data_IF_601653620990
#
_entry.id   IF_601653620990
#
_cell.length_a   1.000
_cell.length_b   1.000
_cell.length_c   1.000
_cell.angle_alpha   90.00
_cell.angle_beta   90.00
_cell.angle_gamma   90.00
#
_symmetry.space_group_name_H-M   'P 1'
#
loop_
_entity.id
_entity.type
_entity.pdbx_description
1 polymer ?
#
# COMPACT_ATOMS: atom_id res chain seq x y z
N UNK A 1 0.46 -14.31 4.88
CA UNK A 1 0.25 -14.18 6.65
C UNK A 1 -0.22 -13.09 6.88
N UNK A 2 -0.96 -12.82 7.95
CA UNK A 2 -2.04 -11.70 8.73
C UNK A 2 -0.92 -11.11 9.29
N UNK A 3 -0.97 -9.81 9.07
CA UNK A 3 -0.46 -8.99 10.52
C UNK A 3 -0.82 -9.92 11.97
N UNK A 4 -1.75 -10.36 12.39
CA UNK A 4 -2.40 -10.81 13.45
C UNK A 4 -1.32 -12.16 13.79
N UNK A 5 -0.70 -13.08 12.92
CA UNK A 5 -0.12 -14.08 13.33
C UNK A 5 1.13 -13.49 13.62
N UNK A 6 1.53 -12.35 13.28
CA UNK A 6 2.95 -11.81 14.25
C UNK A 6 3.00 -11.68 15.60
N UNK A 7 1.72 -11.43 16.14
CA UNK A 7 1.69 -11.09 17.46
C UNK A 7 1.58 -12.64 18.41
N UNK A 8 1.29 -13.74 17.59
CA UNK A 8 1.02 -15.41 18.17
C UNK A 8 1.62 -15.97 18.75
N UNK A 9 1.87 -16.42 19.88
CA UNK A 9 3.31 -17.20 20.86
C UNK A 9 4.01 -18.10 19.95
N UNK A 10 3.17 -18.89 18.89
CA UNK A 10 3.90 -19.71 18.00
C UNK A 10 4.76 -19.59 17.24
N UNK A 11 4.28 -18.42 16.45
CA UNK A 11 5.55 -16.97 15.53
C UNK A 11 6.64 -16.56 16.06
N UNK A 12 6.13 -16.34 17.71
CA UNK A 12 7.57 -14.85 18.06
C UNK A 12 8.42 -16.96 18.74
N UNK A 13 8.18 -17.97 18.82
CA UNK A 13 8.82 -18.99 18.92
C UNK A 13 9.78 -19.11 18.26
N UNK A 14 9.14 -19.50 16.66
CA UNK A 14 9.63 -19.45 15.31
C UNK A 14 10.98 -18.80 14.86
N UNK A 15 10.18 -17.14 15.68
CA UNK A 15 11.51 -16.52 14.99
C UNK A 15 12.59 -16.17 16.44
N UNK A 16 12.67 -16.67 17.15
CA UNK A 16 13.22 -16.95 18.15
C UNK A 16 14.37 -18.29 18.07
N UNK A 17 13.81 -19.05 17.37
CA UNK A 17 14.54 -20.14 17.32
C UNK A 17 15.77 -20.13 16.69
N UNK A 18 17.23 -20.23 16.81
CA UNK A 18 18.20 -20.07 16.42
C UNK A 18 18.89 -20.27 14.99
N UNK A 19 18.12 -22.02 14.86
CA UNK A 19 18.26 -22.26 13.95
C UNK A 19 17.56 -22.31 12.29
N UNK A 20 16.37 -21.69 12.42
CA UNK A 20 15.23 -20.72 11.88
C UNK A 20 15.55 -19.36 11.50
N UNK A 21 15.56 -19.05 12.45
CA UNK A 21 16.24 -17.17 12.43
C UNK A 21 16.76 -16.78 11.15
N UNK A 22 18.24 -17.21 11.35
CA UNK A 22 19.49 -16.98 10.36
C UNK A 22 18.44 -17.25 8.71
N UNK A 23 17.60 -18.09 8.27
CA UNK A 23 17.33 -18.45 7.37
C UNK A 23 15.49 -17.84 6.56
N UNK A 24 15.51 -16.25 7.60
CA UNK A 24 14.50 -14.96 6.68
C UNK A 24 15.29 -13.98 6.28
N UNK A 25 15.26 -14.79 4.92
CA UNK A 25 16.14 -13.58 4.16
C UNK A 25 15.40 -12.26 3.53
N UNK A 26 14.05 -12.35 3.52
CA UNK A 26 12.92 -11.40 3.00
C UNK A 26 12.10 -11.23 3.72
N UNK A 27 11.68 -10.06 4.00
CA UNK A 27 10.42 -9.09 5.02
C UNK A 27 9.31 -8.23 3.87
N UNK A 28 8.14 -8.54 3.80
CA UNK A 28 7.39 -7.65 2.68
C UNK A 28 5.94 -7.46 3.79
N UNK A 29 5.98 -6.28 4.12
CA UNK A 29 4.73 -5.69 4.05
C UNK A 29 3.92 -5.26 3.41
N UNK A 30 2.48 -6.02 3.10
CA UNK A 30 1.39 -5.19 2.32
C UNK A 30 0.30 -3.89 2.64
N UNK A 31 0.04 -3.08 2.08
CA UNK A 31 -0.96 -2.12 2.86
C UNK A 31 -0.45 -1.49 3.83
N UNK A 32 1.17 -0.86 3.52
CA UNK A 32 1.81 -0.53 5.08
C UNK A 32 0.67 1.30 5.26
N UNK A 33 0.04 1.56 4.69
CA UNK A 33 -0.71 2.48 5.12
C UNK A 33 -1.37 2.16 6.18
N UNK A 34 -2.17 1.12 6.57
CA UNK A 34 -2.84 0.95 7.49
C UNK A 34 -2.13 0.84 8.87
N UNK A 35 -0.65 1.42 8.57
CA UNK A 35 0.12 1.68 10.23
C UNK A 35 -0.24 3.08 11.01
N UNK A 36 -0.87 3.82 10.20
CA UNK A 36 -0.99 5.16 10.74
C UNK A 36 -2.50 5.61 10.53
N UNK A 37 -3.72 4.56 10.41
CA UNK A 37 -5.05 4.73 10.01
C UNK A 37 -5.59 4.89 11.04
N UNK A 38 -6.05 6.36 11.37
CA UNK A 38 -6.95 6.49 12.83
C UNK A 38 -7.79 6.25 13.02
N UNK A 39 -8.65 5.57 14.20
CA UNK A 39 -9.79 4.94 14.14
C UNK A 39 -9.71 3.41 13.42
N UNK A 40 -9.06 3.17 12.71
CA UNK A 40 -9.00 1.50 12.28
C UNK A 40 -8.72 0.25 13.20
N UNK A 41 -9.70 -0.59 12.83
CA UNK A 41 -9.43 -1.80 14.13
C UNK A 41 -8.12 -2.32 13.54
N UNK A 42 -7.15 -2.50 11.69
CA UNK A 42 -6.39 -3.12 11.47
C UNK A 42 -4.78 -1.77 12.23
N UNK A 43 -4.82 -0.88 12.63
CA UNK A 43 -3.97 0.08 13.10
C UNK A 43 -2.80 -1.20 14.11
N UNK A 44 -3.87 -1.48 15.82
CA UNK A 44 -2.79 -1.89 16.73
C UNK A 44 -2.09 -3.41 16.00
N UNK A 45 -2.45 -3.68 14.99
CA UNK A 45 -2.18 -5.22 14.34
C UNK A 45 -1.37 -5.02 13.61
N UNK A 46 -1.33 -3.79 12.60
CA UNK A 46 -0.27 -3.08 11.66
C UNK A 46 0.74 -2.67 12.59
N UNK A 47 0.76 -2.13 13.45
CA UNK A 47 1.55 -1.40 14.59
C UNK A 47 2.79 -2.67 14.92
N UNK A 48 2.29 -3.80 15.06
CA UNK A 48 3.23 -5.36 15.32
C UNK A 48 4.27 -5.12 14.41
N UNK A 49 4.40 -4.80 13.10
CA UNK A 49 5.29 -5.15 11.75
C UNK A 49 6.50 -4.41 12.56
N UNK A 50 6.57 -3.04 13.28
CA UNK A 50 7.45 -2.36 13.87
C UNK A 50 8.78 -3.53 14.45
N UNK A 51 7.81 -4.47 15.66
CA UNK A 51 8.79 -5.23 16.10
C UNK A 51 9.88 -6.38 15.19
N UNK A 52 9.22 -6.64 14.34
CA UNK A 52 10.21 -7.35 13.48
C UNK A 52 10.90 -7.53 12.89
N UNK A 53 11.65 -5.86 13.15
CA UNK A 53 13.07 -5.44 13.21
C UNK A 53 13.69 -5.65 13.82
N UNK A 54 13.25 -5.86 15.29
CA UNK A 54 14.39 -6.28 16.49
C UNK A 54 14.51 -7.92 16.15
N UNK A 55 13.48 -8.42 15.65
CA UNK A 55 13.28 -10.18 15.92
C UNK A 55 13.64 -10.75 14.42
N UNK A 56 13.76 -10.03 13.56
CA UNK A 56 14.71 -10.89 12.37
C UNK A 56 16.06 -10.42 12.09
N UNK A 57 16.73 -11.27 11.05
CA UNK A 57 18.35 -10.76 11.23
C UNK A 57 18.40 -9.56 10.63
N UNK A 58 19.44 -8.72 10.86
CA UNK A 58 19.91 -7.40 10.65
C UNK A 58 19.89 -7.84 9.15
N UNK A 59 20.35 -9.17 8.45
CA UNK A 59 20.71 -9.18 6.95
C UNK A 59 19.59 -9.15 6.41
N UNK A 60 18.53 -9.57 6.90
CA UNK A 60 16.61 -9.50 5.73
C UNK A 60 16.49 -8.27 5.75
N UNK A 61 16.45 -8.12 4.34
CA UNK A 61 16.04 -7.32 3.40
C UNK A 61 14.46 -7.02 3.91
N UNK A 62 14.22 -6.12 3.15
CA UNK A 62 12.54 -5.09 3.83
C UNK A 62 12.68 -4.77 2.88
N UNK A 63 10.65 -4.96 2.34
CA UNK A 63 9.96 -4.28 1.46
C UNK A 63 8.39 -3.68 2.12
N UNK A 64 8.19 -2.65 1.73
CA UNK A 64 6.69 -1.85 2.41
C UNK A 64 5.98 -1.71 0.89
N UNK A 65 4.86 -2.00 0.96
CA UNK A 65 4.31 -1.62 -0.61
C UNK A 65 2.44 -1.02 0.10
N UNK A 66 2.09 0.05 -0.82
CA UNK A 66 1.02 0.28 -0.78
C UNK A 66 0.39 1.00 -1.76
N UNK A 67 -0.95 1.02 -1.86
CA UNK A 67 -1.23 2.21 -3.09
C UNK A 67 -2.03 3.20 -2.67
N UNK A 68 -1.78 3.85 -1.51
CA UNK A 68 -2.88 4.68 -1.18
C UNK A 68 -1.72 5.84 -0.16
N UNK A 69 -0.70 5.92 -0.44
CA UNK A 69 0.18 6.82 0.09
C UNK A 69 0.49 8.41 -0.27
N UNK A 70 0.10 9.66 0.33
CA UNK A 70 0.53 10.76 -0.02
C UNK A 70 2.02 10.83 0.48
N UNK A 71 2.78 11.57 -0.31
CA UNK A 71 4.10 12.04 -0.15
C UNK A 71 4.63 12.01 1.31
N UNK A 72 3.88 12.86 2.28
CA UNK A 72 3.88 12.86 3.38
C UNK A 72 3.74 11.84 4.48
N UNK A 73 2.41 10.88 4.19
CA UNK A 73 2.15 10.03 4.72
C UNK A 73 3.09 9.07 4.60
N UNK A 74 3.45 8.84 3.24
CA UNK A 74 4.64 7.21 3.23
C UNK A 74 5.74 7.58 4.01
N UNK A 75 6.33 9.27 3.92
CA UNK A 75 7.64 9.34 5.01
C UNK A 75 6.84 9.05 6.51
N UNK A 76 6.12 9.29 7.10
CA UNK A 76 5.52 8.89 8.75
C UNK A 76 5.37 7.39 8.53
N UNK A 77 4.78 6.93 7.41
CA UNK A 77 5.20 5.28 7.21
C UNK A 77 6.01 4.55 7.31
N UNK A 78 7.29 5.35 6.61
CA UNK A 78 8.63 4.72 6.76
C UNK A 78 9.12 5.19 8.15
N UNK A 79 9.31 6.21 8.92
CA UNK A 79 9.52 6.08 10.13
C UNK A 79 9.08 5.51 11.10
N UNK A 80 7.52 5.10 11.11
CA UNK A 80 6.95 4.65 11.78
C UNK A 80 7.45 2.76 11.76
N UNK A 81 7.46 2.59 10.42
CA UNK A 81 8.22 0.74 10.10
C UNK A 81 9.31 0.89 10.40
N UNK A 82 10.61 1.94 10.83
CA UNK A 82 11.91 1.77 11.19
C UNK A 82 12.35 1.62 9.81
N UNK A 83 12.27 2.16 9.15
CA UNK A 83 12.56 2.59 7.66
C UNK A 83 13.69 4.35 8.02
N UNK A 84 14.87 3.89 8.32
CA UNK A 84 15.70 5.07 9.02
C UNK A 84 15.95 6.14 7.70
N UNK A 85 15.81 7.43 7.21
CA UNK A 85 15.85 8.56 6.25
C UNK A 85 17.53 8.13 6.00
N UNK A 86 17.50 7.70 4.45
CA UNK A 86 18.78 7.68 3.49
C UNK A 86 19.23 6.00 3.60
N UNK A 87 18.23 5.49 4.47
CA UNK A 87 18.79 3.83 3.99
C UNK A 87 17.62 2.41 3.61
N UNK A 88 16.60 4.14 3.08
CA UNK A 88 15.98 3.25 2.11
C UNK A 88 15.28 4.12 0.52
N UNK A 89 15.43 3.39 -0.30
CA UNK A 89 14.74 3.66 -1.63
C UNK A 89 13.09 4.15 -1.58
N UNK A 90 13.05 5.17 -1.71
CA UNK A 90 11.46 5.21 -1.97
C UNK A 90 11.30 5.34 -3.26
N UNK A 91 10.60 4.06 -4.16
CA UNK A 91 10.68 4.07 -5.72
C UNK A 91 8.73 4.37 -5.62
N UNK A 92 8.20 5.27 -7.07
CA UNK A 92 7.09 5.46 -6.96
C UNK A 92 6.89 5.04 -8.49
N UNK A 93 5.29 5.06 -8.86
CA UNK A 93 5.06 4.14 -10.03
C UNK A 93 3.86 5.56 -10.41
N UNK A 94 3.80 6.38 -11.72
CA UNK A 94 2.56 6.75 -11.86
C UNK A 94 1.39 5.60 -12.28
N UNK A 95 0.48 6.24 -11.76
CA UNK A 95 -1.23 5.94 -12.01
C UNK A 95 -1.44 5.73 -13.44
N UNK A 96 -1.14 7.03 -14.40
CA UNK A 96 -1.49 7.13 -15.27
C UNK A 96 -1.35 6.16 -15.95
N UNK A 97 -2.34 5.18 -16.50
CA UNK A 97 -2.71 4.59 -17.46
C UNK A 97 -3.43 4.70 -19.17
N UNK A 98 -2.38 4.62 -19.85
CA UNK A 98 -3.00 5.52 -21.30
C UNK A 98 -4.04 4.86 -21.93
N UNK A 99 -4.39 2.92 -21.43
CA UNK A 99 -4.82 2.67 -22.09
C UNK A 99 -6.70 2.35 -21.02
N UNK A 100 -6.67 3.13 -20.41
CA UNK A 100 -7.99 3.33 -19.51
C UNK A 100 -8.37 4.72 -20.42
N UNK A 101 -9.57 4.89 -20.66
CA UNK A 101 -10.40 5.68 -20.78
C UNK A 101 -11.28 6.15 -19.62
N UNK A 102 -11.44 7.10 -19.19
CA UNK A 102 -12.88 7.59 -18.14
C UNK A 102 -13.43 8.51 -18.53
N UNK A 103 -14.69 7.89 -18.23
CA UNK A 103 -15.70 8.51 -19.00
C UNK A 103 -16.58 9.31 -18.00
N UNK A 104 -17.18 9.78 -17.52
CA UNK A 104 -17.96 10.71 -16.21
C UNK A 104 -19.10 10.82 -17.41
N UNK A 105 -19.95 10.05 -16.91
CA UNK A 105 -21.69 10.06 -16.79
C UNK A 105 -22.49 10.21 -16.18
N UNK A 106 -23.41 11.22 -16.04
CA UNK A 106 -24.66 11.54 -15.50
C UNK A 106 -25.88 10.55 -14.97
N UNK A 107 -25.52 10.17 -13.83
CA UNK A 107 -26.53 9.31 -13.54
C UNK A 107 -28.00 9.30 -13.22
N UNK A 108 -29.12 9.79 -14.22
CA UNK A 108 -29.91 9.83 -13.38
C UNK A 108 -30.84 9.15 -13.27
N UNK A 109 -31.02 8.64 -12.20
CA UNK A 109 -32.33 7.31 -11.50
C UNK A 109 -33.22 8.19 -11.72
N UNK A 110 -34.46 7.74 -11.86
CA UNK A 110 -35.67 8.29 -11.95
C UNK A 110 -36.32 7.85 -10.41
N UNK A 111 -36.52 8.83 -10.07
CA UNK A 111 -36.96 9.29 -8.75
C UNK A 111 -36.23 9.41 -7.34
N UNK A 112 -35.88 10.40 -7.24
CA UNK A 112 -35.78 11.00 -5.71
C UNK A 112 -34.25 11.36 -5.39
N UNK A 113 -33.93 12.44 -5.43
CA UNK A 113 -32.48 13.47 -5.35
C UNK A 113 -31.40 12.67 -3.87
N UNK A 114 -30.19 12.42 -3.85
CA UNK A 114 -29.59 13.59 -4.51
C UNK A 114 -28.23 12.99 -5.39
N UNK A 115 -27.88 14.45 -6.16
CA UNK A 115 -26.97 13.67 -7.30
C UNK A 115 -25.54 12.79 -7.04
N UNK A 116 -25.66 11.66 -7.00
CA UNK A 116 -24.37 10.94 -7.02
C UNK A 116 -23.72 10.48 -8.48
N UNK A 117 -22.34 11.03 -8.33
CA UNK A 117 -21.63 10.48 -9.67
C UNK A 117 -21.14 8.71 -9.27
N UNK A 118 -21.18 8.04 -10.29
CA UNK A 118 -20.86 6.85 -10.91
C UNK A 118 -19.92 7.25 -11.78
N UNK A 119 -18.63 6.51 -11.13
CA UNK A 119 -17.64 6.20 -12.26
C UNK A 119 -17.29 4.78 -13.01
N UNK A 120 -17.63 4.39 -14.03
CA UNK A 120 -17.79 3.54 -14.86
C UNK A 120 -16.09 2.89 -15.80
N UNK A 121 -16.03 2.02 -15.44
CA UNK A 121 -14.78 1.52 -16.08
C UNK A 121 -14.91 0.84 -17.35
N UNK A 122 -14.56 1.46 -18.08
CA UNK A 122 -14.91 0.86 -19.67
C UNK A 122 -13.62 0.68 -20.00
N UNK A 123 -12.90 -0.89 -20.61
CA UNK A 123 -11.96 -1.33 -21.59
C UNK A 123 -12.35 -1.27 -23.02
N UNK A 124 -11.66 -0.04 -23.83
CA UNK A 124 -11.71 0.64 -24.94
C UNK A 124 -11.23 -0.90 -25.56
N UNK A 125 -12.38 -1.31 -26.57
CA UNK A 125 -12.26 -2.11 -27.70
C UNK A 125 -12.61 -0.46 -28.58
N UNK A 126 -11.70 -0.31 -29.65
CA UNK A 126 -12.08 0.68 -30.47
C UNK A 126 -13.21 1.29 -30.79
N UNK A 127 -13.66 2.48 -30.91
CA UNK A 127 -14.72 3.22 -31.62
C UNK A 127 -14.39 4.75 -31.32
N UNK A 128 -14.83 5.87 -32.02
CA UNK A 128 -14.40 7.04 -32.18
C UNK A 128 -15.29 7.89 -31.37
N UNK A 129 -15.17 8.77 -31.23
CA UNK A 129 -15.41 10.35 -30.98
C UNK A 129 -15.42 11.04 -29.54
N UNK A 130 -15.38 12.29 -29.72
CA UNK A 130 -15.03 13.64 -28.76
C UNK A 130 -15.05 13.59 -27.47
N UNK A 131 -13.97 15.00 -26.96
CA UNK A 131 -13.58 15.02 -25.61
C UNK A 131 -14.51 16.23 -24.86
N UNK A 132 -13.87 15.99 -23.84
CA UNK A 132 -13.45 17.03 -22.90
C UNK A 132 -12.41 16.46 -21.61
N UNK A 133 -11.15 16.94 -21.66
CA UNK A 133 -9.95 16.81 -20.63
C UNK A 133 -10.04 17.64 -19.36
N UNK A 134 -10.05 16.92 -18.47
CA UNK A 134 -9.62 17.77 -17.16
C UNK A 134 -8.57 16.49 -16.10
N UNK A 135 -7.34 16.87 -16.15
CA UNK A 135 -6.38 16.02 -15.48
C UNK A 135 -6.15 15.63 -14.10
N UNK A 136 -6.73 15.32 -13.45
CA UNK A 136 -6.91 15.21 -11.99
C UNK A 136 -5.05 14.27 -11.36
N UNK A 137 -4.20 14.76 -11.23
CA UNK A 137 -3.01 14.16 -11.01
C UNK A 137 -3.46 13.05 -9.65
N UNK A 138 -3.44 11.63 -9.58
CA UNK A 138 -2.61 10.99 -8.33
C UNK A 138 -1.45 10.42 -8.52
N UNK A 139 -1.10 10.06 -8.06
CA UNK A 139 0.38 9.59 -7.68
C UNK A 139 0.13 8.01 -6.38
N UNK A 140 0.68 6.96 -6.84
CA UNK A 140 0.68 5.73 -6.11
C UNK A 140 2.28 5.22 -5.84
N UNK A 141 2.80 4.82 -5.15
CA UNK A 141 4.07 4.25 -4.63
C UNK A 141 4.12 3.51 -4.62
N UNK A 142 5.10 2.64 -5.03
CA UNK A 142 5.28 1.28 -4.96
C UNK A 142 6.76 0.89 -4.92
N UNK A 143 7.32 0.61 -3.46
CA UNK A 143 8.57 0.12 -3.04
C UNK A 143 9.57 -0.70 -3.33
N UNK A 144 10.50 -0.77 -4.62
CA UNK A 144 11.02 -1.78 -4.54
C UNK A 144 12.48 -1.55 -4.05
N UNK A 145 13.45 -2.85 -4.01
CA UNK A 145 15.13 -2.96 -3.89
C UNK A 145 15.32 -3.75 -4.42
N UNK A 146 16.79 -3.63 -4.61
CA UNK A 146 17.84 -4.08 -4.87
C UNK A 146 18.38 -4.60 -3.77
N UNK A 147 19.50 -5.93 -3.76
CA UNK A 147 20.01 -6.24 -2.47
C UNK A 147 21.39 -5.13 -1.85
#
# INVERSE_FOLDING_TARGET
MTPWMLSILRMRQLLNDKDIKPLFRWFFADEVHLFNEEGSVWRVVYQAIKYMRERLPSSTIWGAFTATASISKARTIAAGVVFHSGDYADTRYTLDRPNLKYIARMCCYPVLRPLLYSVDFSVSQNHHRCAVTKSVEATSSLIHFHP
#
